data_IF_055835440248
#
_entry.id   IF_055835440248
#
_cell.length_a   1.000
_cell.length_b   1.000
_cell.length_c   1.000
_cell.angle_alpha   90.00
_cell.angle_beta   90.00
_cell.angle_gamma   90.00
#
_symmetry.space_group_name_H-M   'P 1'
#
loop_
_entity.id
_entity.type
_entity.pdbx_description
1 polymer ?
#
# COMPACT_ATOMS: atom_id res chain seq x y z
N UNK A 1 9.50 30.72 -12.08
CA UNK A 1 9.54 30.16 -10.79
C UNK A 1 8.75 28.42 -11.68
N UNK A 2 9.79 27.98 -12.35
CA UNK A 2 9.63 26.71 -13.32
C UNK A 2 10.19 25.36 -12.17
N UNK A 3 8.69 24.69 -11.81
CA UNK A 3 9.60 23.40 -11.01
C UNK A 3 10.03 22.40 -12.21
N UNK A 4 10.81 21.80 -11.86
CA UNK A 4 11.48 20.79 -12.47
C UNK A 4 11.82 19.16 -11.71
N UNK A 5 11.16 18.38 -12.15
CA UNK A 5 11.07 16.74 -11.69
C UNK A 5 12.64 16.20 -12.39
N UNK A 6 13.29 16.27 -10.99
CA UNK A 6 14.75 15.38 -11.47
C UNK A 6 14.67 14.14 -10.19
N UNK A 7 14.52 12.82 -11.31
CA UNK A 7 14.86 11.53 -11.00
C UNK A 7 16.21 10.87 -10.45
N UNK A 8 16.27 10.55 -9.60
CA UNK A 8 17.99 10.19 -9.35
C UNK A 8 17.73 8.22 -9.44
N UNK A 9 18.06 7.90 -10.82
CA UNK A 9 17.78 6.42 -11.41
C UNK A 9 18.93 5.49 -10.69
N UNK A 10 18.36 4.54 -10.26
CA UNK A 10 19.22 3.08 -9.65
C UNK A 10 20.20 3.84 -8.75
N UNK A 11 19.88 4.89 -7.97
CA UNK A 11 21.16 5.70 -6.97
C UNK A 11 22.48 5.92 -7.82
N UNK A 12 22.03 5.78 -8.91
CA UNK A 12 23.45 6.35 -10.10
C UNK A 12 23.81 8.24 -9.56
N UNK A 13 24.12 8.62 -8.16
CA UNK A 13 23.89 9.29 -7.67
C UNK A 13 25.41 10.50 -7.26
N UNK A 14 26.04 11.61 -7.22
CA UNK A 14 26.87 11.66 -7.24
C UNK A 14 26.93 13.03 -6.83
N UNK A 15 27.96 13.74 -5.75
CA UNK A 15 27.66 14.54 -5.18
C UNK A 15 28.34 15.68 -6.05
N UNK A 16 29.15 15.35 -7.14
CA UNK A 16 29.87 16.14 -8.50
C UNK A 16 28.05 16.24 -9.25
N UNK A 17 28.10 15.25 -9.42
CA UNK A 17 26.50 15.09 -10.67
C UNK A 17 25.68 16.52 -9.97
N UNK A 18 25.34 16.34 -8.96
CA UNK A 18 24.36 17.26 -8.23
C UNK A 18 24.56 18.61 -7.99
N UNK A 19 26.08 19.17 -7.80
CA UNK A 19 26.37 20.77 -8.09
C UNK A 19 25.89 20.72 -9.52
N UNK A 20 26.33 20.01 -10.65
CA UNK A 20 26.42 20.28 -12.14
C UNK A 20 25.16 20.49 -12.17
N UNK A 21 23.89 19.74 -11.86
CA UNK A 21 22.92 19.87 -12.51
C UNK A 21 22.19 21.06 -11.84
N UNK A 22 22.47 21.71 -10.39
CA UNK A 22 21.84 22.68 -9.73
C UNK A 22 22.26 24.06 -10.82
N UNK A 23 23.75 23.46 -10.77
CA UNK A 23 24.33 25.06 -11.95
C UNK A 23 23.80 25.28 -13.09
N UNK A 24 23.60 24.07 -13.73
CA UNK A 24 22.42 24.23 -15.02
C UNK A 24 21.27 24.41 -14.55
N UNK A 25 20.60 23.85 -14.13
CA UNK A 25 19.32 24.84 -13.68
C UNK A 25 19.06 25.82 -13.42
N UNK A 26 20.17 26.34 -12.80
CA UNK A 26 20.32 28.04 -12.46
C UNK A 26 20.44 28.85 -13.90
N UNK A 27 21.65 28.11 -14.73
CA UNK A 27 21.98 28.60 -16.43
C UNK A 27 20.49 29.00 -16.82
N UNK A 28 19.68 27.79 -16.55
CA UNK A 28 18.96 27.56 -17.38
C UNK A 28 17.60 28.36 -17.02
N UNK A 29 17.42 29.15 -15.73
CA UNK A 29 16.32 30.23 -15.13
C UNK A 29 15.63 29.14 -14.06
N UNK A 30 15.95 28.00 -13.91
CA UNK A 30 14.70 26.67 -13.10
C UNK A 30 15.51 26.81 -11.60
N UNK A 31 14.17 27.38 -11.15
CA UNK A 31 14.80 28.28 -9.71
C UNK A 31 14.05 26.76 -8.56
N UNK A 32 13.68 25.91 -8.94
CA UNK A 32 12.84 24.56 -8.13
C UNK A 32 13.16 23.45 -8.50
N UNK A 33 13.40 22.40 -7.84
CA UNK A 33 13.45 20.84 -8.23
C UNK A 33 12.42 19.79 -7.25
N UNK A 34 12.01 19.66 -7.74
CA UNK A 34 11.09 18.24 -7.21
C UNK A 34 12.32 16.67 -7.72
N UNK A 35 12.61 16.39 -6.28
CA UNK A 35 13.56 14.91 -6.21
C UNK A 35 13.20 13.89 -5.82
N UNK A 36 13.09 12.93 -6.47
CA UNK A 36 12.88 11.90 -6.34
C UNK A 36 13.82 10.38 -6.63
N UNK A 37 13.59 9.49 -5.50
CA UNK A 37 14.72 8.21 -6.19
C UNK A 37 13.58 7.23 -6.89
N UNK A 38 14.03 6.94 -7.98
CA UNK A 38 13.31 5.86 -8.53
C UNK A 38 14.36 4.77 -8.58
N UNK A 39 13.92 3.42 -8.19
CA UNK A 39 14.88 2.31 -8.64
C UNK A 39 13.75 1.11 -9.61
N UNK A 40 14.37 1.35 -10.74
CA UNK A 40 13.81 0.42 -11.56
C UNK A 40 14.95 -0.61 -12.25
N UNK A 41 14.41 -1.75 -12.20
CA UNK A 41 15.69 -3.02 -12.58
C UNK A 41 16.35 -3.07 -14.07
N UNK A 42 14.75 -2.71 -14.64
CA UNK A 42 14.84 -2.17 -16.41
C UNK A 42 15.63 -0.81 -16.82
N UNK A 43 15.37 -0.25 -16.37
CA UNK A 43 16.03 1.59 -16.08
C UNK A 43 17.52 1.54 -15.97
N UNK A 44 18.44 -0.08 -15.65
CA UNK A 44 19.55 -0.22 -15.53
C UNK A 44 21.02 1.58 -16.38
N UNK A 45 20.72 2.56 -16.61
CA UNK A 45 21.87 3.14 -17.20
C UNK A 45 23.21 3.24 -16.90
N UNK A 46 23.58 2.37 -16.22
CA UNK A 46 24.91 1.86 -16.21
C UNK A 46 25.16 1.13 -16.93
N UNK A 47 26.60 1.20 -17.78
CA UNK A 47 27.61 0.29 -18.39
C UNK A 47 27.71 -0.80 -17.89
N UNK A 48 27.63 -1.96 -18.77
CA UNK A 48 28.14 -3.03 -18.28
C UNK A 48 29.90 -3.03 -17.49
N UNK A 49 29.79 -2.97 -16.38
CA UNK A 49 31.54 -3.21 -15.51
C UNK A 49 31.06 -1.45 -14.37
N UNK A 50 30.48 -0.97 -14.75
CA UNK A 50 29.96 0.54 -13.90
C UNK A 50 29.39 -0.21 -12.91
N UNK A 51 28.78 -1.22 -12.26
CA UNK A 51 27.89 -1.75 -11.56
C UNK A 51 27.99 -1.24 -10.05
N UNK A 52 29.47 -1.31 -9.69
CA UNK A 52 29.97 -1.29 -8.13
C UNK A 52 29.65 0.58 -7.71
N UNK A 53 29.54 1.19 -8.92
CA UNK A 53 29.28 2.73 -8.92
C UNK A 53 27.62 2.84 -8.17
N UNK A 54 26.80 1.60 -8.11
CA UNK A 54 25.49 1.95 -8.02
C UNK A 54 25.49 2.05 -6.45
N UNK A 55 24.94 2.84 -6.15
CA UNK A 55 24.34 2.83 -4.45
C UNK A 55 23.59 1.81 -3.78
N UNK A 56 22.51 1.14 -5.35
CA UNK A 56 21.69 0.32 -5.32
C UNK A 56 21.79 -0.75 -4.74
N UNK A 57 22.64 -1.45 -4.28
CA UNK A 57 23.36 -2.42 -2.96
C UNK A 57 23.84 -2.25 -1.53
N UNK A 58 23.05 -0.88 -1.33
CA UNK A 58 23.05 -0.51 -0.27
C UNK A 58 22.05 -0.05 0.55
N UNK A 59 20.90 -0.29 -0.31
CA UNK A 59 19.23 -0.11 0.12
C UNK A 59 19.11 1.42 0.18
N UNK A 60 17.64 2.22 0.00
CA UNK A 60 17.40 2.76 -0.47
C UNK A 60 17.46 4.78 1.09
N UNK A 61 18.45 3.67 2.12
CA UNK A 61 18.82 4.37 3.74
C UNK A 61 19.72 4.24 3.99
N UNK A 62 20.59 4.37 2.82
CA UNK A 62 22.25 3.84 3.38
C UNK A 62 22.67 5.52 3.42
N UNK A 63 23.77 5.13 4.09
CA UNK A 63 24.66 6.69 4.56
C UNK A 63 25.09 7.81 3.12
N UNK A 64 25.88 6.92 2.46
CA UNK A 64 26.07 7.50 1.16
C UNK A 64 25.12 8.39 0.44
N UNK A 65 23.97 7.55 0.18
CA UNK A 65 22.89 8.43 -0.34
C UNK A 65 22.17 9.71 0.84
N UNK A 66 22.13 9.65 2.33
CA UNK A 66 21.95 11.02 2.95
C UNK A 66 22.85 11.69 2.91
N UNK A 67 24.44 11.27 2.67
CA UNK A 67 25.59 12.24 2.37
C UNK A 67 24.91 12.86 0.91
N UNK A 68 24.99 12.37 0.15
CA UNK A 68 24.34 13.21 -1.13
C UNK A 68 22.97 13.84 -1.52
N UNK A 69 21.88 13.44 -0.45
CA UNK A 69 20.86 14.42 -0.05
C UNK A 69 21.16 15.41 0.79
N UNK A 70 22.21 15.29 1.82
CA UNK A 70 22.44 16.65 2.27
C UNK A 70 23.28 17.66 1.69
N UNK A 71 24.33 16.89 0.89
CA UNK A 71 24.78 18.23 -0.70
C UNK A 71 24.25 18.80 -1.47
N UNK A 72 23.12 18.06 -1.85
CA UNK A 72 22.10 19.13 -2.55
C UNK A 72 21.15 19.67 -2.11
N UNK A 73 20.83 19.75 -0.80
CA UNK A 73 20.21 20.89 0.07
C UNK A 73 21.14 21.85 -0.03
N UNK A 74 22.33 21.61 0.67
CA UNK A 74 23.59 22.72 0.45
C UNK A 74 23.39 23.66 -0.54
N UNK A 75 24.01 22.77 -1.80
CA UNK A 75 24.11 23.39 -3.05
C UNK A 75 22.77 23.80 -3.68
N UNK A 76 21.81 23.80 -3.48
CA UNK A 76 20.70 24.22 -3.62
C UNK A 76 20.37 25.88 -2.86
N UNK A 77 20.51 26.02 -1.63
CA UNK A 77 21.03 26.65 -1.18
C UNK A 77 21.99 27.84 -1.69
N UNK A 78 23.23 27.39 -1.38
CA UNK A 78 24.31 27.94 -2.22
C UNK A 78 24.07 28.73 -4.01
N UNK A 79 23.29 28.26 -4.52
CA UNK A 79 22.93 28.11 -5.92
C UNK A 79 21.76 28.87 -6.04
N UNK A 80 20.90 29.31 -4.83
CA UNK A 80 19.66 29.88 -4.84
C UNK A 80 18.38 29.11 -5.26
N UNK A 81 18.19 28.22 -5.59
CA UNK A 81 17.52 27.16 -6.19
C UNK A 81 16.94 26.19 -4.73
N UNK A 82 15.32 26.16 -5.03
CA UNK A 82 14.77 25.35 -3.70
C UNK A 82 14.41 23.61 -4.28
N UNK A 83 14.49 22.70 -3.36
CA UNK A 83 14.35 21.75 -3.15
C UNK A 83 13.32 21.02 -2.85
N UNK A 84 12.09 20.55 -3.59
CA UNK A 84 11.35 19.64 -2.94
C UNK A 84 11.63 17.88 -3.22
N UNK A 85 11.71 17.16 -2.15
CA UNK A 85 11.61 15.98 -1.96
C UNK A 85 10.40 14.88 -1.54
N UNK A 86 10.18 13.71 -2.44
CA UNK A 86 8.97 13.03 -2.29
C UNK A 86 9.29 12.58 -0.74
N UNK A 87 7.51 12.49 -0.31
CA UNK A 87 7.69 11.67 1.14
C UNK A 87 7.68 10.54 1.31
N UNK A 88 7.94 10.09 0.35
CA UNK A 88 8.47 8.42 0.21
C UNK A 88 9.57 8.46 -0.43
N UNK A 89 10.19 7.19 -0.40
CA UNK A 89 10.51 6.29 -1.87
C UNK A 89 10.36 6.14 -3.15
N UNK A 90 10.68 6.37 -4.57
CA UNK A 90 9.41 5.87 -5.88
C UNK A 90 9.41 7.71 -6.05
N UNK A 91 7.96 6.96 -6.96
CA UNK A 91 7.93 7.94 -7.26
C UNK A 91 5.77 7.87 -7.28
N UNK A 92 5.29 6.93 -6.01
CA UNK A 92 4.04 6.66 -5.76
C UNK A 92 4.05 7.32 -4.19
N UNK A 93 3.52 8.42 -4.11
CA UNK A 93 3.52 8.69 -2.72
C UNK A 93 2.78 7.84 -1.38
N UNK A 94 3.28 7.53 -0.52
CA UNK A 94 2.76 6.98 0.93
C UNK A 94 3.50 5.90 1.18
N UNK A 95 4.28 5.04 0.59
CA UNK A 95 4.34 3.64 1.25
C UNK A 95 5.74 3.26 1.84
N UNK A 96 5.99 2.68 2.51
CA UNK A 96 7.29 2.33 3.28
C UNK A 96 7.48 1.17 3.95
N UNK A 97 8.69 0.55 4.62
CA UNK A 97 8.70 -0.55 5.21
C UNK A 97 8.63 -0.64 6.47
N UNK A 98 8.06 0.83 7.04
CA UNK A 98 7.95 1.10 8.67
C UNK A 98 6.18 0.53 8.22
N UNK A 99 5.41 0.79 7.13
CA UNK A 99 3.81 0.95 6.98
C UNK A 99 3.75 -0.70 7.73
N UNK A 100 2.65 -0.55 8.51
CA UNK A 100 2.68 -2.17 9.20
C UNK A 100 1.00 -2.64 8.28
N UNK A 101 1.07 -3.56 8.34
CA UNK A 101 -0.43 -4.56 7.46
C UNK A 101 -1.31 -3.44 7.86
N UNK A 102 -1.68 -3.26 9.24
CA UNK A 102 -2.37 -2.73 10.24
C UNK A 102 -2.52 -1.43 9.62
N UNK A 103 -1.90 -0.44 9.02
CA UNK A 103 -1.69 1.05 9.08
C UNK A 103 -2.12 1.19 6.74
N UNK A 104 -2.03 0.41 6.75
CA UNK A 104 -1.61 0.53 5.33
C UNK A 104 -3.60 0.67 5.09
N UNK A 105 -3.31 1.12 3.71
CA UNK A 105 -5.06 1.44 2.88
C UNK A 105 -5.74 -0.21 2.80
N UNK A 106 -7.23 -0.05 2.98
CA UNK A 106 -7.92 -1.21 3.71
C UNK A 106 -9.03 -1.53 2.61
N UNK A 107 -9.80 -2.74 2.10
CA UNK A 107 -10.38 -3.38 1.53
C UNK A 107 -11.60 -3.98 2.25
N UNK A 108 -13.04 -3.84 2.06
CA UNK A 108 -13.90 -5.13 2.35
C UNK A 108 -13.70 -5.68 1.98
N UNK A 109 -13.40 -6.94 2.52
CA UNK A 109 -13.84 -8.71 1.92
C UNK A 109 -14.45 -9.07 2.68
N UNK A 110 -15.43 -10.00 2.06
CA UNK A 110 -16.38 -10.64 3.14
C UNK A 110 -15.82 -12.44 2.83
N UNK A 111 -16.51 -13.86 3.34
CA UNK A 111 -16.79 -14.55 3.15
C UNK A 111 -18.27 -14.95 3.38
N UNK A 112 -18.89 -15.98 2.78
CA UNK A 112 -19.99 -16.41 2.88
C UNK A 112 -20.12 -17.58 3.57
N UNK A 113 -21.39 -18.20 4.69
CA UNK A 113 -21.67 -19.22 4.98
C UNK A 113 -22.91 -19.66 4.97
N UNK A 114 -23.77 -20.37 3.87
CA UNK A 114 -24.94 -20.66 3.74
C UNK A 114 -25.33 -21.59 4.48
N UNK A 115 -26.39 -21.57 5.58
CA UNK A 115 -26.96 -22.37 6.43
C UNK A 115 -28.42 -22.81 6.39
N UNK A 116 -28.84 -23.74 6.52
CA UNK A 116 -30.09 -24.26 6.20
C UNK A 116 -30.53 -25.09 7.22
N UNK A 117 -32.48 -24.91 7.81
CA UNK A 117 -32.94 -25.21 8.81
C UNK A 117 -32.86 -24.73 10.14
N UNK A 118 -33.61 -24.47 11.18
CA UNK A 118 -33.39 -23.79 12.42
C UNK A 118 -32.60 -24.50 13.26
N UNK A 119 -31.44 -24.14 12.84
CA UNK A 119 -30.47 -24.94 14.49
C UNK A 119 -29.33 -23.52 14.88
N UNK A 120 -29.11 -23.97 16.20
CA UNK A 120 -28.30 -22.67 16.64
C UNK A 120 -26.75 -23.31 16.17
N UNK A 121 -26.11 -22.40 15.25
CA UNK A 121 -25.18 -22.24 14.86
C UNK A 121 -23.50 -21.86 15.80
N UNK A 122 -22.95 -22.83 16.36
CA UNK A 122 -21.65 -22.36 16.92
C UNK A 122 -20.56 -22.79 15.85
N UNK A 123 -20.05 -21.78 14.69
CA UNK A 123 -19.46 -22.42 14.01
C UNK A 123 -17.83 -21.02 14.01
N UNK A 124 -16.72 -21.42 14.46
CA UNK A 124 -15.68 -20.84 13.42
C UNK A 124 -15.91 -19.98 12.17
N UNK A 125 -16.27 -18.88 11.64
CA UNK A 125 -16.12 -18.58 10.03
C UNK A 125 -14.77 -18.37 9.74
N UNK A 126 -14.38 -18.39 8.38
CA UNK A 126 -13.33 -18.61 7.85
C UNK A 126 -13.25 -17.17 7.46
N UNK A 127 -11.64 -16.51 8.11
CA UNK A 127 -11.62 -15.32 7.99
C UNK A 127 -10.63 -15.52 6.33
N UNK A 128 -10.74 -14.30 5.39
CA UNK A 128 -10.03 -13.90 4.59
C UNK A 128 -8.50 -13.85 4.56
N UNK A 129 -7.62 -14.44 3.69
CA UNK A 129 -6.44 -14.58 3.56
C UNK A 129 -5.76 -13.14 4.11
N UNK A 130 -4.95 -13.27 4.73
CA UNK A 130 -4.09 -12.18 5.23
C UNK A 130 -3.96 -11.33 6.25
N UNK A 131 -3.95 -10.18 6.10
CA UNK A 131 -3.82 -9.32 7.77
C UNK A 131 -5.10 -9.25 7.80
N UNK A 132 -6.26 -9.86 9.01
CA UNK A 132 -7.53 -9.58 8.76
C UNK A 132 -8.08 -8.64 9.96
N UNK A 133 -9.67 -8.15 10.30
CA UNK A 133 -9.91 -7.48 10.91
C UNK A 133 -11.21 -7.69 11.01
N UNK A 134 -12.03 -8.50 11.63
CA UNK A 134 -13.65 -8.40 11.52
C UNK A 134 -14.21 -6.53 11.70
N UNK A 135 -15.53 -6.53 10.56
CA UNK A 135 -15.81 -5.42 10.61
C UNK A 135 -17.12 -5.74 11.19
N UNK A 136 -17.99 -6.61 10.32
CA UNK A 136 -19.05 -6.92 10.64
C UNK A 136 -19.44 -8.76 10.54
N UNK A 137 -20.78 -9.31 11.04
CA UNK A 137 -21.28 -10.42 10.76
C UNK A 137 -22.61 -9.99 10.47
N UNK A 138 -22.96 -10.29 9.46
CA UNK A 138 -24.78 -10.10 8.92
C UNK A 138 -25.46 -11.89 8.32
N UNK A 139 -26.40 -11.61 9.36
CA UNK A 139 -27.34 -12.76 9.11
C UNK A 139 -28.54 -12.38 8.31
N UNK A 140 -28.69 -13.05 7.09
CA UNK A 140 -29.97 -12.60 6.03
C UNK A 140 -30.94 -13.93 5.68
N UNK A 141 -31.99 -13.85 5.68
CA UNK A 141 -32.65 -14.77 4.72
C UNK A 141 -32.01 -14.82 3.66
N UNK A 142 -31.89 -15.97 3.47
CA UNK A 142 -31.26 -16.07 1.54
C UNK A 142 -32.31 -15.83 0.41
N UNK A 143 -32.31 -14.94 -0.32
CA UNK A 143 -33.35 -15.04 -1.23
C UNK A 143 -33.64 -16.13 -2.22
N UNK A 144 -34.80 -16.62 -3.00
CA UNK A 144 -35.13 -17.73 -3.64
C UNK A 144 -34.32 -17.81 -4.90
N UNK A 145 -34.26 -16.65 -5.48
CA UNK A 145 -33.34 -17.03 -6.65
C UNK A 145 -31.61 -17.17 -6.17
N UNK A 146 -31.40 -17.12 -5.37
CA UNK A 146 -29.91 -16.63 -5.25
C UNK A 146 -28.56 -17.43 -5.04
N UNK A 147 -28.26 -17.46 -6.57
CA UNK A 147 -27.73 -18.87 -7.34
C UNK A 147 -26.05 -18.23 -6.93
N UNK A 148 -25.82 -17.18 -6.72
CA UNK A 148 -24.05 -16.27 -6.58
C UNK A 148 -23.91 -16.88 -5.56
N UNK A 149 -22.49 -17.90 -5.01
CA UNK A 149 -22.14 -17.72 -3.96
C UNK A 149 -20.56 -16.70 -3.80
N UNK A 150 -20.59 -15.85 -2.62
CA UNK A 150 -19.67 -14.82 -2.57
C UNK A 150 -18.44 -15.88 -1.76
N UNK A 151 -17.87 -16.76 -3.06
CA UNK A 151 -17.02 -18.28 -2.59
C UNK A 151 -16.98 -18.90 -1.24
N UNK A 152 -18.01 -19.74 -1.31
CA UNK A 152 -17.47 -20.92 -0.26
C UNK A 152 -18.57 -21.91 0.10
N UNK A 153 -18.02 -23.02 0.56
CA UNK A 153 -18.64 -24.62 0.54
C UNK A 153 -19.90 -24.59 0.90
N UNK A 154 -20.63 -25.55 0.66
CA UNK A 154 -22.02 -25.91 1.32
C UNK A 154 -21.70 -27.41 2.30
N UNK A 155 -22.76 -26.82 3.27
CA UNK A 155 -23.32 -27.65 3.95
C UNK A 155 -24.57 -28.34 4.10
N UNK A 156 -24.93 -29.74 3.95
CA UNK A 156 -25.99 -30.39 3.53
C UNK A 156 -26.99 -30.60 5.01
N UNK A 157 -28.02 -30.08 4.94
CA UNK A 157 -29.09 -31.28 6.27
C UNK A 157 -30.17 -30.42 6.23
N UNK A 158 -31.33 -31.50 6.22
CA UNK A 158 -32.38 -30.98 5.94
C UNK A 158 -32.99 -31.58 7.36
N UNK A 159 -34.63 -30.11 7.75
CA UNK A 159 -35.40 -30.21 8.74
C UNK A 159 -36.02 -29.58 8.57
N UNK A 160 -37.90 -29.18 8.06
CA UNK A 160 -38.69 -27.85 7.95
C UNK A 160 -38.90 -27.63 9.50
N UNK A 161 -39.24 -25.98 9.50
CA UNK A 161 -39.95 -25.13 10.19
C UNK A 161 -39.89 -23.59 9.81
N UNK A 162 -41.36 -23.14 9.96
CA UNK A 162 -41.35 -21.58 9.03
C UNK A 162 -40.55 -20.96 9.53
N UNK A 163 -40.20 -19.53 9.08
CA UNK A 163 -39.43 -18.80 9.03
C UNK A 163 -40.05 -17.46 9.64
N UNK A 164 -39.83 -17.03 11.07
CA UNK A 164 -40.64 -15.98 12.05
C UNK A 164 -39.96 -14.94 11.44
N UNK A 165 -40.75 -13.79 10.90
CA UNK A 165 -40.56 -12.52 10.30
C UNK A 165 -39.48 -11.82 11.35
N UNK A 166 -38.80 -11.98 10.99
CA UNK A 166 -37.22 -11.23 11.97
C UNK A 166 -37.79 -9.61 11.52
N UNK A 167 -37.63 -8.90 13.08
CA UNK A 167 -37.99 -7.05 13.00
C UNK A 167 -36.59 -6.98 12.13
N UNK A 168 -36.41 -6.06 11.26
CA UNK A 168 -35.39 -4.86 11.29
C UNK A 168 -34.60 -4.65 12.22
N UNK A 169 -33.46 -5.33 12.67
CA UNK A 169 -32.54 -4.82 13.77
C UNK A 169 -31.64 -5.92 13.79
N UNK A 170 -30.06 -5.25 12.91
CA UNK A 170 -28.70 -5.82 13.13
C UNK A 170 -28.61 -6.45 14.46
N UNK A 171 -28.14 -7.50 14.84
CA UNK A 171 -27.61 -8.02 15.99
C UNK A 171 -25.94 -7.90 15.37
N UNK A 172 -24.79 -7.24 15.93
CA UNK A 172 -23.87 -7.44 15.70
C UNK A 172 -22.60 -8.05 16.25
N UNK A 173 -22.32 -9.54 16.38
CA UNK A 173 -21.79 -10.60 16.45
C UNK A 173 -20.32 -9.87 16.58
N UNK A 174 -19.30 -10.07 17.46
CA UNK A 174 -17.87 -10.20 17.26
C UNK A 174 -17.45 -11.34 17.17
N UNK A 175 -16.14 -11.33 16.42
CA UNK A 175 -15.20 -12.78 15.97
C UNK A 175 -15.04 -13.50 17.15
N UNK A 176 -15.76 -15.05 17.18
CA UNK A 176 -15.44 -15.87 18.45
C UNK A 176 -16.26 -16.73 19.19
N UNK A 177 -17.86 -15.49 19.50
CA UNK A 177 -18.86 -16.68 19.75
C UNK A 177 -19.91 -15.88 18.92
N UNK A 178 -20.22 -16.64 17.76
CA UNK A 178 -21.73 -16.21 17.31
C UNK A 178 -22.72 -16.79 17.74
N UNK A 179 -23.46 -16.13 18.82
CA UNK A 179 -24.58 -16.73 19.53
C UNK A 179 -25.55 -15.75 18.82
N UNK A 180 -26.03 -16.25 17.76
CA UNK A 180 -27.62 -16.18 17.14
C UNK A 180 -29.05 -16.36 17.98
N UNK A 181 -29.05 -15.75 18.90
CA UNK A 181 -30.61 -15.66 20.01
C UNK A 181 -31.46 -15.11 19.16
#
# INVERSE_FOLDING_TARGET
MELFYRHWIDDNISKKGITRDLEAMAKAGIDETFTGNVTDTRLNFVSPGEQDRKMVNRGQVCDARRECAEHAVREAERSGAKIRMFNCPGWSPSDGPWVKPKQAMRCLASTELRVSGSCKLRKRLEAPAGYFQQAAVHALPAPESDSNRAMGRQCSGRAPIAVPKLPAAQKIATYGDCRLC
#
